data_IF_842200366890
#
_entry.id   IF_842200366890
#
_cell.length_a   1.000
_cell.length_b   1.000
_cell.length_c   1.000
_cell.angle_alpha   90.00
_cell.angle_beta   90.00
_cell.angle_gamma   90.00
#
_symmetry.space_group_name_H-M   'P 1'
#
loop_
_entity.id
_entity.type
_entity.pdbx_description
1 polymer ?
#
# COMPACT_ATOMS: atom_id res chain seq x y z
N UNK A 1 -5.77 14.33 -6.42
CA UNK A 1 -5.13 14.08 -4.76
C UNK A 1 -4.76 12.63 -4.66
N UNK A 2 -4.12 12.00 -3.49
CA UNK A 2 -4.16 10.74 -3.56
C UNK A 2 -4.93 10.49 -2.53
N UNK A 3 -5.27 9.20 -2.88
CA UNK A 3 -5.91 8.60 -1.30
C UNK A 3 -4.74 7.18 -1.66
N UNK A 4 -4.44 7.30 -0.25
CA UNK A 4 -3.50 6.19 0.27
C UNK A 4 -3.99 4.64 0.76
N UNK A 5 -3.12 3.65 0.33
CA UNK A 5 -3.46 2.15 0.79
C UNK A 5 -2.41 1.62 1.38
N UNK A 6 -2.28 1.98 2.45
CA UNK A 6 -1.11 2.02 3.72
C UNK A 6 -1.36 0.75 4.37
N UNK A 7 0.00 0.04 4.92
CA UNK A 7 -0.02 -0.68 5.61
C UNK A 7 1.39 -1.06 5.85
N UNK A 8 1.72 -2.07 7.35
CA UNK A 8 2.77 -2.61 7.38
C UNK A 8 2.97 -3.58 6.51
N UNK A 9 3.68 -4.29 5.80
CA UNK A 9 4.06 -5.19 4.81
C UNK A 9 3.22 -6.81 5.74
N UNK A 10 2.56 -7.17 4.70
CA UNK A 10 2.04 -8.45 5.27
C UNK A 10 1.12 -8.62 5.71
N UNK A 11 0.56 -7.31 5.17
CA UNK A 11 -0.60 -6.99 6.08
C UNK A 11 -2.02 -7.10 5.36
N UNK A 12 -1.65 -7.68 4.01
CA UNK A 12 -3.25 -7.82 2.81
C UNK A 12 -3.55 -6.67 2.15
N UNK A 13 -2.33 -5.75 2.45
CA UNK A 13 -1.91 -5.06 1.27
C UNK A 13 -2.67 -4.98 -0.45
N UNK A 14 -2.34 -6.15 -1.11
CA UNK A 14 -2.81 -6.87 -2.16
C UNK A 14 -3.97 -6.85 -2.20
N UNK A 15 -4.87 -7.69 -1.16
CA UNK A 15 -5.98 -8.28 -1.54
C UNK A 15 -7.01 -7.17 -1.19
N UNK A 16 -6.79 -6.14 -0.34
CA UNK A 16 -7.83 -4.76 -0.55
C UNK A 16 -7.25 -3.68 -1.84
N UNK A 17 -6.42 -4.16 -2.37
CA UNK A 17 -5.99 -3.60 -3.55
C UNK A 17 -6.92 -4.29 -4.49
N UNK A 18 -7.05 -5.86 -4.76
CA UNK A 18 -7.66 -6.11 -5.76
C UNK A 18 -8.63 -5.84 -5.66
N UNK A 19 -9.61 -5.62 -4.56
CA UNK A 19 -11.03 -5.56 -4.47
C UNK A 19 -10.95 -4.05 -4.93
N UNK A 20 -10.14 -2.67 -5.00
CA UNK A 20 -10.48 -1.60 -5.35
C UNK A 20 -10.26 -1.94 -6.71
N UNK A 21 -9.71 -2.38 -7.44
CA UNK A 21 -8.86 -2.47 -8.42
C UNK A 21 -9.83 -3.13 -9.33
N UNK A 22 -10.86 -4.06 -8.83
CA UNK A 22 -12.10 -5.14 -9.28
C UNK A 22 -12.99 -3.75 -9.44
N UNK A 23 -12.94 -3.16 -8.17
CA UNK A 23 -14.49 -2.17 -8.13
C UNK A 23 -14.38 -0.74 -9.43
N UNK A 24 -13.56 -0.24 -9.09
CA UNK A 24 -12.84 1.35 -9.76
C UNK A 24 -12.43 1.10 -11.35
N UNK A 25 -11.58 -0.45 -11.52
CA UNK A 25 -11.05 -0.08 -13.38
C UNK A 25 -11.63 -1.17 -13.89
N UNK A 26 -12.42 -2.43 -13.22
CA UNK A 26 -13.41 -3.19 -14.60
C UNK A 26 -14.43 -2.75 -14.63
N UNK A 27 -15.35 -2.99 -15.66
CA UNK A 27 -16.58 -2.46 -15.78
C UNK A 27 -17.65 -3.35 -14.90
N UNK A 28 -17.74 -4.70 -14.39
CA UNK A 28 -18.14 -5.76 -13.77
C UNK A 28 -17.78 -6.19 -12.90
N UNK A 29 -17.08 -5.84 -11.95
CA UNK A 29 -16.38 -6.50 -10.95
C UNK A 29 -15.43 -7.78 -11.13
N UNK A 30 -15.19 -7.98 -12.19
CA UNK A 30 -13.92 -9.08 -12.76
C UNK A 30 -13.03 -8.43 -11.84
N UNK A 31 -11.52 -9.30 -11.64
CA UNK A 31 -10.13 -9.23 -11.68
C UNK A 31 -9.00 -9.84 -12.17
N UNK A 32 -8.38 -9.74 -12.58
CA UNK A 32 -6.98 -10.34 -12.81
C UNK A 32 -6.18 -9.24 -12.41
N UNK A 33 -4.98 -9.90 -12.34
CA UNK A 33 -3.28 -8.94 -11.90
C UNK A 33 -3.16 -7.77 -12.60
N UNK A 34 -3.29 -7.63 -13.93
CA UNK A 34 -3.18 -6.62 -14.37
C UNK A 34 -3.83 -5.34 -13.82
N UNK A 35 -5.02 -5.48 -13.35
CA UNK A 35 -5.81 -4.22 -12.59
C UNK A 35 -4.57 -3.72 -11.76
N UNK A 36 -3.95 -4.61 -10.64
CA UNK A 36 -2.96 -4.02 -10.09
C UNK A 36 -1.83 -2.91 -10.48
N UNK A 37 -2.17 -2.71 -11.70
CA UNK A 37 -1.20 -1.30 -12.61
C UNK A 37 -1.67 0.12 -11.95
N UNK A 38 -3.07 -0.35 -11.85
CA UNK A 38 -3.78 1.42 -11.62
C UNK A 38 -3.23 1.83 -10.19
N UNK A 39 -3.23 1.10 -9.39
CA UNK A 39 -2.59 1.06 -7.85
C UNK A 39 -1.02 1.17 -7.93
N UNK A 40 -0.12 2.28 -8.29
CA UNK A 40 1.15 1.76 -7.70
C UNK A 40 1.60 2.37 -6.44
N UNK A 41 2.82 1.72 -6.06
CA UNK A 41 3.21 1.38 -5.76
C UNK A 41 4.39 3.51 -4.83
N UNK A 42 4.32 3.73 -3.97
CA UNK A 42 4.84 5.40 -3.70
C UNK A 42 5.49 4.71 -1.94
N UNK A 43 6.90 5.20 -1.96
CA UNK A 43 7.64 5.89 -3.38
C UNK A 43 8.21 4.33 -3.95
N UNK A 44 8.33 4.20 -5.09
CA UNK A 44 8.80 3.45 -6.05
C UNK A 44 10.17 4.04 -6.82
N UNK A 45 11.27 2.93 -7.63
CA UNK A 45 11.85 3.37 -8.25
C UNK A 45 11.41 4.32 -9.50
N UNK A 46 10.54 4.06 -10.00
CA UNK A 46 9.98 5.01 -11.17
C UNK A 46 9.84 6.43 -11.11
N UNK A 47 9.65 6.70 -10.14
CA UNK A 47 8.87 8.34 -9.17
C UNK A 47 10.62 8.98 -9.36
N UNK A 48 12.01 8.39 -8.66
CA UNK A 48 13.04 9.15 -8.68
C UNK A 48 14.51 8.89 -9.55
N UNK A 49 13.95 7.79 -10.88
CA UNK A 49 15.29 7.51 -11.96
C UNK A 49 15.30 8.55 -12.85
N UNK A 50 14.39 9.60 -12.54
CA UNK A 50 14.49 10.34 -14.07
C UNK A 50 15.52 11.67 -13.30
N UNK A 51 16.16 11.46 -11.84
CA UNK A 51 16.66 12.54 -11.23
C UNK A 51 18.29 12.13 -11.48
N UNK A 52 19.00 13.71 -11.68
CA UNK A 52 20.44 13.26 -11.72
C UNK A 52 21.46 12.80 -10.95
N UNK A 53 20.62 13.39 -8.77
CA UNK A 53 20.92 13.12 -8.47
C UNK A 53 21.76 11.48 -7.64
N UNK A 54 22.91 11.60 -7.32
CA UNK A 54 23.90 9.78 -6.67
C UNK A 54 22.96 9.49 -6.06
N UNK A 55 22.30 9.92 -5.19
CA UNK A 55 21.09 8.99 -4.30
C UNK A 55 22.11 7.66 -3.38
N UNK A 56 23.12 8.22 -2.58
CA UNK A 56 24.14 7.13 -1.94
C UNK A 56 23.80 6.63 -0.90
N UNK A 57 22.54 7.61 -0.46
CA UNK A 57 21.71 6.81 0.66
C UNK A 57 20.51 6.88 0.93
N UNK A 58 20.14 5.24 1.39
CA UNK A 58 18.72 5.05 1.40
C UNK A 58 17.42 6.79 1.16
N UNK A 59 17.63 7.39 1.96
CA UNK A 59 17.06 8.50 2.30
C UNK A 59 17.23 9.44 2.00
N UNK A 60 18.05 9.56 0.80
CA UNK A 60 18.43 11.01 -0.31
C UNK A 60 17.40 11.07 -1.05
N UNK A 61 16.02 10.18 -1.47
CA UNK A 61 14.80 10.44 -2.27
C UNK A 61 13.66 11.27 -1.45
N UNK A 62 13.73 11.09 -0.28
CA UNK A 62 13.20 11.77 0.58
C UNK A 62 12.89 13.17 0.19
N UNK A 63 13.99 14.08 0.02
CA UNK A 63 13.47 15.52 -0.40
C UNK A 63 12.46 15.10 -1.42
N UNK A 64 12.46 14.53 -2.71
CA UNK A 64 11.68 14.25 -3.77
C UNK A 64 10.33 13.98 -3.57
N UNK A 65 10.22 13.54 -1.91
CA UNK A 65 8.58 12.33 -1.71
C UNK A 65 7.41 13.94 -1.91
N UNK A 66 7.45 15.17 -1.97
CA UNK A 66 6.17 15.83 -1.57
C UNK A 66 6.64 16.64 -3.17
N UNK A 67 7.78 16.59 -4.11
CA UNK A 67 7.81 16.94 -5.30
C UNK A 67 6.87 16.08 -6.52
N UNK A 68 7.13 14.62 -6.13
CA UNK A 68 6.56 13.84 -6.68
C UNK A 68 5.06 13.19 -7.07
N UNK A 69 4.22 13.81 -5.58
CA UNK A 69 2.89 13.90 -4.97
C UNK A 69 2.54 14.87 -5.81
N UNK A 70 3.17 16.34 -6.04
CA UNK A 70 2.67 17.16 -6.67
C UNK A 70 2.47 16.79 -8.48
N UNK A 71 3.41 16.13 -9.14
CA UNK A 71 3.41 16.08 -10.04
C UNK A 71 2.14 14.75 -10.75
N UNK A 72 2.25 13.70 -9.44
CA UNK A 72 0.93 13.49 -9.76
C UNK A 72 -0.53 13.78 -9.63
N UNK A 73 -0.30 14.73 -8.27
CA UNK A 73 -1.74 15.38 -8.62
C UNK A 73 -2.13 16.25 -9.70
N UNK A 74 -0.79 17.05 -10.71
CA UNK A 74 -1.16 18.30 -11.70
C UNK A 74 -2.69 17.30 -12.53
N UNK A 75 -2.68 15.87 -12.50
CA UNK A 75 -3.79 15.56 -13.38
C UNK A 75 -4.94 15.88 -13.11
N UNK A 76 -5.14 16.44 -11.60
CA UNK A 76 -6.31 16.96 -10.69
C UNK A 76 -7.30 15.89 -10.59
N UNK A 77 -6.50 14.10 -10.84
CA UNK A 77 -7.85 13.09 -10.48
C UNK A 77 -7.50 12.38 -9.22
N UNK A 78 -8.35 12.11 -8.83
CA UNK A 78 -7.98 11.48 -7.62
C UNK A 78 -7.02 9.94 -8.26
N UNK A 79 -6.12 9.64 -7.76
CA UNK A 79 -5.11 8.46 -7.37
C UNK A 79 -5.24 7.54 -6.24
N UNK A 80 -5.55 6.47 -6.43
CA UNK A 80 -5.22 5.62 -5.32
C UNK A 80 -3.29 5.16 -5.18
N UNK A 81 -2.65 5.00 -4.38
CA UNK A 81 -1.21 4.42 -4.26
C UNK A 81 -1.24 3.99 -2.77
N UNK A 82 -0.35 2.72 -3.48
CA UNK A 82 0.23 2.03 -2.32
C UNK A 82 1.07 2.33 -1.40
N UNK A 83 1.25 2.22 -0.43
CA UNK A 83 2.08 2.11 0.20
C UNK A 83 2.88 1.45 1.89
N UNK A 84 3.98 1.24 2.36
CA UNK A 84 4.19 0.19 3.29
C UNK A 84 5.31 1.15 3.98
N UNK A 85 5.41 2.85 3.17
CA UNK A 85 6.16 4.18 4.15
C UNK A 85 5.31 4.14 6.01
N UNK A 86 6.16 4.28 6.92
CA UNK A 86 5.57 4.76 7.70
C UNK A 86 5.09 6.64 7.73
N UNK A 87 4.35 7.02 8.19
CA UNK A 87 4.07 8.22 7.94
C UNK A 87 5.10 9.48 8.69
N UNK A 88 6.52 9.65 8.32
CA UNK A 88 6.92 10.43 9.31
C UNK A 88 7.91 11.07 8.70
N UNK A 89 8.99 11.98 9.03
CA UNK A 89 9.57 12.86 8.53
C UNK A 89 11.32 12.45 8.59
N UNK A 90 11.92 12.38 7.27
CA UNK A 90 13.24 12.17 7.17
C UNK A 90 14.21 13.16 6.92
N UNK A 91 14.93 13.79 7.55
CA UNK A 91 15.85 15.01 7.25
C UNK A 91 14.74 16.43 7.01
N UNK A 92 14.15 16.45 7.49
CA UNK A 92 12.68 17.15 7.60
C UNK A 92 12.05 17.13 6.58
N UNK A 93 12.08 16.37 5.96
CA UNK A 93 10.85 15.72 4.58
C UNK A 93 9.90 15.24 5.24
N UNK A 94 8.53 15.50 5.19
CA UNK A 94 7.25 14.38 5.44
C UNK A 94 7.43 13.73 4.56
N UNK A 95 6.50 12.50 4.57
CA UNK A 95 6.25 11.37 3.79
C UNK A 95 5.05 12.44 2.61
N UNK A 96 4.06 12.71 3.48
CA UNK A 96 3.04 13.33 2.43
C UNK A 96 2.56 14.14 3.63
N UNK A 97 1.32 15.05 2.92
CA UNK A 97 0.87 16.36 3.62
C UNK A 97 -0.46 16.68 3.30
N UNK A 98 -1.24 17.45 3.38
CA UNK A 98 -2.61 17.62 3.33
C UNK A 98 -3.34 18.55 1.97
N UNK A 99 -1.87 19.28 1.32
CA UNK A 99 -2.65 19.49 0.18
C UNK A 99 -1.95 18.72 -0.75
N UNK A 100 -1.77 17.58 -0.94
CA UNK A 100 -1.27 16.00 -1.69
C UNK A 100 -2.04 15.24 -1.25
N UNK A 101 -2.66 15.00 -0.37
CA UNK A 101 -3.16 13.59 -0.09
C UNK A 101 -5.01 14.34 0.63
N UNK A 102 -6.27 13.45 0.22
CA UNK A 102 -7.53 13.59 0.47
C UNK A 102 -7.73 12.65 1.81
N UNK A 103 -6.86 11.36 1.63
CA UNK A 103 -6.89 9.96 2.84
C UNK A 103 -6.38 9.10 2.73
N UNK A 104 -6.21 7.93 3.42
CA UNK A 104 -5.77 6.97 3.74
C UNK A 104 -6.81 6.05 4.27
N UNK A 105 -6.67 4.49 3.79
CA UNK A 105 -6.83 3.68 4.31
C UNK A 105 -5.73 2.81 4.53
N UNK A 106 -5.99 2.77 6.10
CA UNK A 106 -4.69 1.76 6.63
C UNK A 106 -4.87 0.49 7.05
N UNK A 107 -4.31 -0.56 6.56
CA UNK A 107 -4.82 -2.09 6.94
C UNK A 107 -3.68 -2.21 8.22
N UNK A 108 -4.09 -2.64 9.25
CA UNK A 108 -3.70 -3.53 10.28
C UNK A 108 -3.88 -4.45 9.87
N UNK A 109 -2.80 -5.96 10.65
CA UNK A 109 -3.38 -7.23 11.11
C UNK A 109 -2.62 -7.48 12.24
N UNK A 110 -3.23 -8.64 12.59
CA UNK A 110 -2.37 -9.43 13.95
C UNK A 110 -0.69 -9.78 14.11
N UNK A 111 -0.18 -8.90 14.47
CA UNK A 111 1.40 -9.01 14.40
C UNK A 111 1.95 -10.15 15.02
N UNK A 112 1.08 -11.52 15.38
CA UNK A 112 1.37 -13.01 15.50
C UNK A 112 1.81 -13.63 14.11
N UNK A 113 0.00 -13.08 12.92
CA UNK A 113 0.06 -13.83 11.63
C UNK A 113 1.60 -13.01 10.65
N UNK A 114 1.76 -11.59 10.79
CA UNK A 114 2.59 -10.84 10.56
C UNK A 114 3.63 -11.04 10.49
N UNK A 115 4.34 -11.80 11.88
CA UNK A 115 5.83 -12.61 11.68
C UNK A 115 6.11 -13.65 10.74
N UNK A 116 4.53 -14.99 11.04
CA UNK A 116 4.24 -15.59 10.21
C UNK A 116 4.59 -15.52 8.42
N UNK A 117 3.63 -14.54 8.50
CA UNK A 117 4.05 -14.30 6.58
C UNK A 117 5.44 -13.66 6.06
N UNK A 118 6.02 -13.03 6.90
CA UNK A 118 7.06 -12.43 6.48
C UNK A 118 8.00 -13.26 6.93
N UNK A 119 8.40 -14.04 7.80
CA UNK A 119 9.11 -15.31 7.97
C UNK A 119 9.04 -16.24 6.43
N UNK A 120 7.78 -16.29 6.15
CA UNK A 120 7.69 -17.44 4.66
C UNK A 120 8.22 -16.51 3.74
N UNK A 121 7.83 -15.10 3.73
CA UNK A 121 7.95 -14.40 2.46
C UNK A 121 9.41 -14.06 2.63
N UNK A 122 10.24 -13.98 3.15
CA UNK A 122 11.63 -13.40 3.20
C UNK A 122 12.62 -14.38 3.37
N UNK A 123 11.98 -15.91 3.78
CA UNK A 123 12.65 -16.99 3.71
C UNK A 123 13.51 -17.44 4.93
N UNK A 124 13.27 -16.45 6.21
CA UNK A 124 14.03 -16.42 7.64
C UNK A 124 12.84 -16.97 8.57
N UNK A 125 13.71 -17.36 9.41
CA UNK A 125 13.16 -17.76 10.98
C UNK A 125 11.87 -16.67 11.89
N UNK A 126 11.34 -17.55 12.75
CA UNK A 126 10.56 -16.47 13.05
C UNK A 126 10.91 -15.17 14.07
N UNK A 127 11.90 -15.59 14.57
CA UNK A 127 12.84 -14.86 15.39
C UNK A 127 13.49 -13.68 14.80
N UNK A 128 14.25 -13.76 13.69
CA UNK A 128 14.24 -12.93 12.38
C UNK A 128 13.65 -12.06 12.17
N UNK A 129 12.06 -12.60 11.62
CA UNK A 129 10.98 -11.87 11.45
C UNK A 129 10.31 -11.05 12.31
N UNK A 130 10.79 -11.74 14.07
CA UNK A 130 10.46 -10.78 15.00
C UNK A 130 11.38 -9.72 15.15
N UNK A 131 12.60 -9.68 14.92
CA UNK A 131 13.37 -8.64 15.65
C UNK A 131 12.97 -7.80 13.73
N UNK A 132 12.91 -8.01 13.04
CA UNK A 132 12.68 -7.21 11.33
C UNK A 132 11.43 -6.37 12.07
N UNK A 133 10.11 -6.64 12.37
CA UNK A 133 9.25 -6.05 12.85
C UNK A 133 9.55 -5.22 14.05
N UNK A 134 10.46 -5.31 15.20
CA UNK A 134 10.80 -4.70 16.45
C UNK A 134 11.84 -3.38 16.34
N UNK A 135 12.86 -3.68 14.73
CA UNK A 135 13.71 -2.62 14.64
C UNK A 135 12.83 -1.17 14.08
N UNK A 136 13.02 -0.10 14.44
CA UNK A 136 12.50 0.98 14.64
C UNK A 136 13.31 1.90 13.11
N UNK A 137 14.49 1.36 12.93
CA UNK A 137 15.29 1.82 11.79
C UNK A 137 14.45 0.71 10.22
N UNK A 138 14.16 0.02 10.46
CA UNK A 138 13.77 -0.87 9.55
C UNK A 138 13.15 -0.07 8.22
N UNK A 139 13.82 -0.34 7.09
CA UNK A 139 13.31 0.31 5.49
C UNK A 139 13.42 -0.80 4.54
N UNK A 140 12.67 -0.29 3.49
CA UNK A 140 12.63 -1.10 2.22
C UNK A 140 13.09 -0.34 1.26
N UNK A 141 14.43 -1.10 0.52
CA UNK A 141 15.55 0.01 -0.33
C UNK A 141 15.62 -1.21 -1.66
N UNK A 142 15.22 -0.15 -3.07
CA UNK A 142 15.71 -0.53 -3.69
C UNK A 142 17.00 0.31 -4.54
N UNK A 143 17.92 -0.69 -5.66
CA UNK A 143 18.96 -0.36 -5.69
C UNK A 143 18.91 -0.05 -7.16
N UNK A 144 19.40 0.32 -8.00
CA UNK A 144 19.83 0.79 -9.53
C UNK A 144 21.04 1.17 -10.19
N UNK A 145 21.94 1.11 -10.53
CA UNK A 145 23.33 1.41 -10.31
C UNK A 145 23.88 1.73 -9.14
N UNK A 146 23.74 1.09 -8.28
CA UNK A 146 24.20 1.44 -7.03
C UNK A 146 23.80 2.92 -6.15
N UNK A 147 22.82 3.64 -7.32
CA UNK A 147 21.77 4.88 -6.24
C UNK A 147 20.76 4.06 -5.49
N UNK A 148 20.21 4.23 -4.55
CA UNK A 148 19.14 4.09 -3.52
C UNK A 148 17.94 5.04 -4.18
N UNK A 149 17.10 4.41 -5.34
CA UNK A 149 15.88 5.35 -5.49
C UNK A 149 14.78 4.56 -5.31
N UNK A 150 14.63 3.80 -3.97
CA UNK A 150 13.47 3.40 -3.71
C UNK A 150 13.48 3.15 -2.13
N UNK A 151 13.15 3.94 -1.50
CA UNK A 151 13.45 3.49 -0.10
C UNK A 151 12.16 4.11 0.81
N UNK A 152 11.44 3.41 1.65
CA UNK A 152 10.34 3.38 2.13
C UNK A 152 10.47 3.21 3.29
N UNK A 153 11.19 4.16 4.80
CA UNK A 153 11.09 3.83 6.17
C UNK A 153 9.89 3.01 6.66
N UNK A 154 9.91 1.73 7.03
CA UNK A 154 9.10 1.36 7.80
C UNK A 154 8.63 1.69 9.32
N UNK A 155 9.64 1.79 9.75
CA UNK A 155 10.12 1.75 11.36
C UNK A 155 9.67 0.16 12.05
N UNK A 156 9.48 0.48 13.51
CA UNK A 156 9.03 -0.81 13.57
C UNK A 156 7.36 -1.00 14.01
N UNK A 157 6.39 -2.53 13.67
CA UNK A 157 5.45 -2.29 13.22
C UNK A 157 5.01 -1.56 14.03
N UNK A 158 4.66 -1.60 15.48
CA UNK A 158 4.11 -0.87 16.45
C UNK A 158 4.30 0.80 15.66
N UNK A 159 5.18 1.28 15.72
CA UNK A 159 5.17 3.07 15.53
C UNK A 159 4.97 3.02 14.05
N UNK A 160 5.08 2.31 12.69
CA UNK A 160 4.41 2.13 11.55
C UNK A 160 2.69 2.54 12.01
N UNK A 161 2.41 1.57 12.87
CA UNK A 161 0.88 2.06 12.43
C UNK A 161 0.12 3.26 13.07
N UNK A 162 1.04 3.35 14.32
CA UNK A 162 0.92 4.90 15.09
C UNK A 162 0.64 6.00 14.63
N UNK A 163 2.09 6.12 13.92
CA UNK A 163 2.20 7.14 13.15
C UNK A 163 1.06 7.67 12.11
N UNK A 164 0.65 6.50 11.31
CA UNK A 164 -1.03 6.94 10.46
C UNK A 164 -1.89 7.21 11.38
N UNK A 165 -2.11 6.67 12.44
CA UNK A 165 -3.40 6.86 12.95
C UNK A 165 -3.57 8.03 14.20
N UNK A 166 -2.00 8.66 14.63
CA UNK A 166 -2.34 9.31 15.94
C UNK A 166 -1.71 10.73 15.10
N UNK A 167 -2.01 11.06 13.82
CA UNK A 167 -2.19 12.23 12.73
C UNK A 167 -3.55 12.90 12.65
N UNK A 168 -3.46 14.70 12.80
CA UNK A 168 -4.88 14.79 12.30
C UNK A 168 -4.55 15.73 10.79
N UNK A 169 -4.20 15.19 10.15
CA UNK A 169 -3.75 16.27 9.21
C UNK A 169 -4.70 15.87 7.82
N UNK A 170 -5.16 14.58 8.12
CA UNK A 170 -5.71 14.12 6.73
C UNK A 170 -6.87 12.60 7.41
N UNK A 171 -8.11 12.30 7.04
CA UNK A 171 -8.81 11.44 7.20
C UNK A 171 -8.23 9.80 7.17
N UNK A 172 -8.19 9.43 7.90
CA UNK A 172 -7.47 7.66 7.86
C UNK A 172 -8.75 7.09 8.79
N UNK A 173 -8.86 5.80 7.26
CA UNK A 173 -9.79 4.55 7.80
C UNK A 173 -9.04 3.40 8.07
N UNK A 174 -9.01 3.13 9.07
CA UNK A 174 -8.53 2.15 9.91
C UNK A 174 -9.34 0.95 9.48
N UNK A 175 -8.58 -0.17 8.67
CA UNK A 175 -9.05 -1.68 8.32
C UNK A 175 -8.53 -2.54 9.01
N UNK A 176 -8.92 -3.65 9.60
CA UNK A 176 -8.22 -4.38 10.43
C UNK A 176 -8.47 -5.80 9.33
N UNK A 177 -7.39 -6.44 8.83
CA UNK A 177 -7.21 -7.51 8.18
C UNK A 177 -7.95 -8.83 8.41
N UNK A 178 -8.30 -8.97 10.01
CA UNK A 178 -9.34 -9.75 10.44
C UNK A 178 -11.02 -9.54 9.92
N UNK A 179 -11.27 -8.35 9.96
CA UNK A 179 -12.80 -7.74 9.85
C UNK A 179 -12.49 -8.24 8.15
N UNK A 180 -11.48 -8.06 7.12
CA UNK A 180 -11.77 -7.99 5.91
C UNK A 180 -11.68 -9.31 5.36
N UNK A 181 -11.38 -10.56 6.21
CA UNK A 181 -11.62 -11.87 6.41
C UNK A 181 -12.98 -12.39 6.57
N UNK A 182 -13.00 -12.09 7.61
CA UNK A 182 -14.40 -12.56 8.51
C UNK A 182 -15.74 -12.11 7.57
N UNK A 183 -15.75 -10.70 7.34
CA UNK A 183 -17.05 -9.67 6.75
C UNK A 183 -16.37 -9.05 5.39
N UNK A 184 -16.05 -9.52 4.71
CA UNK A 184 -15.33 -8.97 3.62
C UNK A 184 -16.27 -8.34 3.27
N UNK A 185 -17.55 -8.27 2.78
CA UNK A 185 -18.73 -7.55 1.88
C UNK A 185 -18.96 -6.11 2.78
N UNK A 186 -18.78 -6.57 4.17
CA UNK A 186 -19.43 -4.78 4.91
C UNK A 186 -18.33 -4.32 5.02
N UNK A 187 -17.02 -5.17 5.40
CA UNK A 187 -15.82 -4.10 5.54
C UNK A 187 -15.43 -3.37 4.07
N UNK A 188 -15.94 -4.18 2.86
CA UNK A 188 -15.42 -3.28 1.89
C UNK A 188 -16.53 -2.65 1.73
N UNK A 189 -17.74 -2.56 1.67
CA UNK A 189 -18.85 -1.40 1.29
C UNK A 189 -18.40 0.19 2.13
N UNK A 190 -17.70 -0.34 3.58
CA UNK A 190 -17.65 0.77 4.99
C UNK A 190 -16.07 1.23 4.19
N UNK A 191 -15.34 0.54 3.24
CA UNK A 191 -14.39 1.03 2.54
C UNK A 191 -15.02 2.42 1.45
N UNK A 192 -15.68 1.78 1.12
CA UNK A 192 -16.04 2.51 -0.64
C UNK A 192 -17.24 3.53 0.03
N UNK A 193 -18.14 3.60 1.20
CA UNK A 193 -18.35 5.11 1.77
C UNK A 193 -17.40 5.89 1.96
N UNK A 194 -16.29 5.55 2.81
CA UNK A 194 -15.24 6.79 3.09
C UNK A 194 -14.34 7.26 1.92
N UNK A 195 -14.78 6.47 0.80
CA UNK A 195 -13.95 6.66 -0.21
C UNK A 195 -14.86 7.95 -1.04
N UNK A 196 -16.23 7.71 -0.80
CA UNK A 196 -16.75 8.37 -1.48
C UNK A 196 -17.16 9.80 -0.63
N UNK A 197 -17.24 9.85 0.83
CA UNK A 197 -17.28 11.10 1.98
C UNK A 197 -15.58 12.10 1.58
N UNK A 198 -14.93 11.22 0.95
CA UNK A 198 -13.38 11.69 1.17
C UNK A 198 -14.02 12.90 -0.67
N UNK A 199 -14.35 12.05 -1.48
CA UNK A 199 -14.53 12.31 -2.91
C UNK A 199 -15.86 13.44 -2.99
N UNK A 200 -16.72 13.67 -1.84
CA UNK A 200 -17.28 14.47 -1.77
C UNK A 200 -18.44 14.07 -2.98
N UNK A 201 -18.85 12.74 -3.19
CA UNK A 201 -19.14 11.79 -4.07
C UNK A 201 -21.20 11.41 -3.73
N UNK A 202 -21.72 11.87 -4.00
CA UNK A 202 -23.30 11.51 -3.97
C UNK A 202 -23.96 10.46 -4.70
N UNK A 203 -23.27 9.79 -5.41
CA UNK A 203 -23.88 8.79 -6.08
C UNK A 203 -24.01 7.34 -5.03
N UNK A 204 -24.87 6.46 -5.17
CA UNK A 204 -24.87 5.57 -4.87
C UNK A 204 -23.80 4.31 -5.06
N UNK A 205 -23.29 3.65 -4.11
CA UNK A 205 -22.23 2.26 -4.16
C UNK A 205 -23.18 1.42 -5.01
N UNK A 206 -22.14 0.73 -6.02
CA UNK A 206 -23.40 -0.03 -7.17
C UNK A 206 -22.59 -1.41 -5.99
N UNK A 207 -23.93 -2.04 -5.09
CA UNK A 207 -23.63 -3.24 -4.12
C UNK A 207 -23.66 -4.34 -4.89
N UNK A 208 -24.33 -4.59 -6.10
CA UNK A 208 -24.49 -5.51 -6.95
C UNK A 208 -22.58 -6.09 -8.06
N UNK A 209 -22.07 -4.70 -8.05
CA UNK A 209 -20.82 -4.78 -8.18
C UNK A 209 -19.54 -5.15 -7.11
N UNK A 210 -20.02 -4.31 -6.11
CA UNK A 210 -19.32 -5.04 -4.68
C UNK A 210 -19.06 -6.51 -4.50
N UNK A 211 -20.64 -7.09 -4.61
CA UNK A 211 -20.60 -8.27 -4.23
C UNK A 211 -19.86 -9.06 -5.45
N UNK A 212 -19.96 -8.70 -6.87
CA UNK A 212 -19.04 -9.65 -7.47
C UNK A 212 -17.73 -8.93 -7.53
N UNK A 213 -16.88 -7.81 -7.06
CA UNK A 213 -15.61 -8.02 -6.63
C UNK A 213 -15.22 -9.08 -5.39
N UNK A 214 -15.95 -9.01 -4.35
CA UNK A 214 -15.98 -10.15 -3.11
C UNK A 214 -16.10 -11.14 -3.68
N UNK A 215 -16.76 -11.95 -4.57
CA UNK A 215 -16.68 -12.72 -5.13
C UNK A 215 -15.53 -13.53 -5.93
N UNK A 216 -15.00 -12.55 -7.10
CA UNK A 216 -13.97 -12.53 -8.06
C UNK A 216 -12.39 -12.46 -6.95
N UNK A 217 -12.16 -11.40 -5.80
CA UNK A 217 -11.25 -11.63 -5.49
C UNK A 217 -10.84 -12.37 -4.08
N UNK A 218 -11.76 -13.01 -3.99
CA UNK A 218 -12.14 -14.21 -2.88
C UNK A 218 -10.27 -14.94 -2.58
N UNK A 219 -9.79 -15.19 -1.43
CA UNK A 219 -8.53 -16.17 -1.59
C UNK A 219 -8.14 -17.28 -2.68
N UNK A 220 -9.71 -17.83 -2.39
CA UNK A 220 -9.19 -18.86 -4.16
C UNK A 220 -8.80 -18.67 -5.09
N UNK A 221 -9.97 -17.66 -5.99
CA UNK A 221 -9.86 -17.39 -6.73
C UNK A 221 -8.30 -16.50 -7.05
N UNK A 222 -7.47 -15.39 -6.06
CA UNK A 222 -6.75 -14.97 -6.15
C UNK A 222 -5.10 -16.22 -6.04
N UNK A 223 -5.41 -16.94 -5.56
CA UNK A 223 -4.35 -18.06 -5.25
C UNK A 223 -4.73 -18.71 -6.65
N UNK A 224 -5.62 -19.39 -7.28
CA UNK A 224 -5.93 -19.77 -8.90
C UNK A 224 -5.19 -19.05 -9.74
N UNK A 225 -5.43 -17.93 -10.01
CA UNK A 225 -4.95 -16.85 -10.33
C UNK A 225 -3.14 -15.81 -10.49
N UNK A 226 -2.64 -16.94 -9.76
CA UNK A 226 -1.20 -16.82 -9.05
C UNK A 226 -0.65 -17.54 -9.23
N UNK A 227 -1.24 -18.76 -9.36
CA UNK A 227 -0.85 -20.27 -9.95
C UNK A 227 -0.87 -20.41 -11.28
N UNK A 228 -1.59 -19.53 -12.24
CA UNK A 228 -2.10 -19.18 -13.40
C UNK A 228 -1.31 -18.17 -14.53
N UNK A 229 -1.05 -17.40 -13.84
CA UNK A 229 -0.67 -16.06 -14.49
C UNK A 229 0.55 -15.69 -13.74
N UNK A 230 0.69 -16.36 -12.24
CA UNK A 230 2.03 -15.72 -11.84
C UNK A 230 1.44 -14.57 -10.54
N UNK A 231 2.59 -14.17 -9.98
CA UNK A 231 2.30 -12.80 -9.09
C UNK A 231 3.01 -11.87 -9.74
N UNK A 232 2.62 -10.80 -10.12
CA UNK A 232 3.40 -9.24 -11.15
C UNK A 232 4.66 -9.12 -10.07
N UNK A 233 4.16 -8.95 -8.24
CA UNK A 233 4.89 -8.49 -7.14
C UNK A 233 5.76 -9.59 -6.24
N UNK A 234 6.04 -10.80 -6.90
CA UNK A 234 6.61 -11.87 -6.51
C UNK A 234 8.25 -11.38 -6.85
N UNK A 235 8.84 -11.96 -5.51
CA UNK A 235 10.30 -11.43 -5.23
C UNK A 235 10.99 -12.02 -6.41
N UNK A 236 11.44 -11.76 -7.34
CA UNK A 236 12.42 -13.02 -8.20
C UNK A 236 13.31 -13.24 -7.43
N UNK A 237 13.91 -14.58 -7.40
CA UNK A 237 15.03 -14.79 -6.75
C UNK A 237 16.24 -15.14 -7.72
N UNK A 238 15.94 -13.96 -8.28
CA UNK A 238 17.66 -13.43 -8.92
C UNK A 238 18.31 -12.25 -8.11
N UNK A 239 19.06 -12.37 -6.90
CA UNK A 239 20.09 -11.11 -6.27
C UNK A 239 20.11 -11.18 -5.15
N UNK A 240 20.81 -12.57 -4.80
CA UNK A 240 21.62 -12.93 -3.85
C UNK A 240 23.07 -12.21 -4.08
#
# INVERSE_FOLDING_TARGET
MIIWIASYPKSGNTWLRSLLCSYFFSVDGTFNFNLLKNINSFPSENNFKSYDDKFENPEDTAKYWIREQEKINKSKKVKFLKTHNAFCKINNYTFTNSQNTLGAIYLIRDPRNVITSLATHYQISKEEALQFMKDEKRGIVSKIDNRYIGFQPLLSWSLNHKSWLNHKSFPVHLVRYEDLELETYETFISILEFIKNLRNDSSLIDKEKAKKCVENCSFDKLKKEEDTSGFPEAINKKGT
#
